data_IF_267663931359
#
_entry.id   IF_267663931359
#
_cell.length_a   1.000
_cell.length_b   1.000
_cell.length_c   1.000
_cell.angle_alpha   90.00
_cell.angle_beta   90.00
_cell.angle_gamma   90.00
#
_symmetry.space_group_name_H-M   'P 1'
#
loop_
_entity.id
_entity.type
_entity.pdbx_description
1 polymer ?
#
# COMPACT_ATOMS: atom_id res chain seq x y z
N UNK A 1 12.75 4.30 23.42
CA UNK A 1 13.88 4.38 22.68
C UNK A 1 13.49 3.27 21.71
N UNK A 2 13.06 3.75 20.47
CA UNK A 2 12.75 2.64 19.44
C UNK A 2 13.92 2.22 18.61
N UNK A 3 14.38 1.03 18.90
CA UNK A 3 15.43 0.30 18.28
C UNK A 3 15.84 0.74 17.24
N UNK A 4 16.98 1.21 16.91
CA UNK A 4 17.84 1.27 15.46
C UNK A 4 17.83 -0.17 14.67
N UNK A 5 17.63 -1.54 15.53
CA UNK A 5 17.37 -2.72 15.11
C UNK A 5 16.70 -2.96 14.38
N UNK A 6 15.94 -2.05 13.75
CA UNK A 6 14.46 -2.35 13.33
C UNK A 6 14.14 -3.13 11.81
N UNK A 7 15.61 -3.20 10.81
CA UNK A 7 15.74 -3.64 9.72
C UNK A 7 16.77 -4.24 9.44
N UNK A 8 17.25 -4.65 10.55
CA UNK A 8 18.29 -5.80 10.04
C UNK A 8 18.53 -7.88 10.01
N UNK A 9 17.06 -7.72 9.12
CA UNK A 9 17.14 -9.09 8.26
C UNK A 9 17.76 -9.29 7.00
N UNK A 10 18.73 -10.06 7.09
CA UNK A 10 19.79 -9.87 6.12
C UNK A 10 19.43 -10.64 4.24
N UNK A 11 17.90 -10.82 4.24
CA UNK A 11 17.55 -11.24 3.32
C UNK A 11 15.70 -10.55 2.86
N UNK A 12 16.08 -9.38 2.73
CA UNK A 12 15.63 -8.27 2.13
C UNK A 12 15.67 -7.19 1.38
N UNK A 13 15.36 -7.21 0.12
CA UNK A 13 16.33 -6.38 -0.87
C UNK A 13 15.98 -5.07 -0.75
N UNK A 14 15.37 -4.39 0.40
CA UNK A 14 15.40 -2.65 0.65
C UNK A 14 16.79 -2.30 1.02
N UNK A 15 17.66 -3.01 -0.05
CA UNK A 15 18.98 -2.44 -0.16
C UNK A 15 19.02 -1.36 -0.75
N UNK A 16 19.61 -0.61 -0.54
CA UNK A 16 19.48 1.36 -0.37
C UNK A 16 18.61 1.86 -0.37
N UNK A 17 17.47 1.55 0.59
CA UNK A 17 16.82 2.50 1.30
C UNK A 17 17.13 3.71 2.13
N UNK A 18 16.89 5.11 2.01
CA UNK A 18 17.31 6.03 3.10
C UNK A 18 17.31 6.12 3.83
N UNK A 19 18.03 6.34 5.29
CA UNK A 19 17.55 7.10 6.60
C UNK A 19 16.13 7.13 7.13
N UNK A 20 15.66 8.48 5.77
CA UNK A 20 14.62 9.27 5.91
C UNK A 20 13.51 8.50 5.54
N UNK A 21 13.57 7.45 4.43
CA UNK A 21 12.70 6.70 4.15
C UNK A 21 12.16 5.46 4.86
N UNK A 22 13.58 4.96 5.77
CA UNK A 22 13.18 4.18 6.75
C UNK A 22 12.43 4.67 8.25
N UNK A 23 12.63 5.82 8.43
CA UNK A 23 12.01 6.99 9.10
C UNK A 23 10.86 7.03 8.71
N UNK A 24 10.21 7.24 7.98
CA UNK A 24 8.92 7.58 7.27
C UNK A 24 8.40 5.85 7.54
N UNK A 25 8.53 4.79 7.36
CA UNK A 25 8.32 3.56 7.17
C UNK A 25 7.73 2.88 8.71
N UNK A 26 8.86 3.57 9.55
CA UNK A 26 8.92 3.15 11.15
C UNK A 26 7.19 4.23 11.58
N UNK A 27 7.17 5.88 11.09
CA UNK A 27 6.47 6.20 11.69
C UNK A 27 5.15 6.05 11.08
N UNK A 28 4.83 5.77 9.86
CA UNK A 28 3.93 5.29 9.44
C UNK A 28 3.61 3.65 9.98
N UNK A 29 3.99 2.91 11.02
CA UNK A 29 4.04 1.82 11.41
C UNK A 29 3.13 2.10 12.75
N UNK A 30 4.11 3.07 13.42
CA UNK A 30 3.28 3.52 14.36
C UNK A 30 1.97 4.62 14.72
N UNK A 31 1.55 4.81 13.21
CA UNK A 31 0.03 5.41 13.00
C UNK A 31 -0.47 4.74 12.79
N UNK A 32 -0.55 3.15 11.93
CA UNK A 32 -1.47 1.77 11.98
C UNK A 32 -1.43 1.43 13.59
N UNK A 33 -0.49 1.63 14.39
CA UNK A 33 -0.87 0.85 15.44
C UNK A 33 -1.49 1.71 16.66
N UNK A 34 -1.25 2.97 16.64
CA UNK A 34 -2.20 3.97 17.60
C UNK A 34 -3.53 4.18 17.13
N UNK A 35 -4.05 4.06 15.49
CA UNK A 35 -5.06 4.21 14.78
C UNK A 35 -5.72 2.68 14.91
N UNK A 36 -5.02 1.87 14.91
CA UNK A 36 -5.67 0.58 15.45
C UNK A 36 -6.59 -0.03 16.49
N UNK A 37 -6.40 1.01 17.82
CA UNK A 37 -6.87 0.95 19.05
C UNK A 37 -8.60 1.40 18.74
N UNK A 38 -8.63 1.77 17.76
CA UNK A 38 -10.41 3.08 17.50
C UNK A 38 -10.79 2.10 16.13
N UNK A 39 -9.84 1.97 15.12
CA UNK A 39 -10.38 1.22 13.95
C UNK A 39 -9.58 -0.08 13.49
N UNK A 40 -10.34 -0.93 13.07
CA UNK A 40 -9.43 -2.17 12.71
C UNK A 40 -8.67 -2.08 11.41
N UNK A 41 -7.58 -1.24 11.23
CA UNK A 41 -6.76 -1.73 10.06
C UNK A 41 -5.86 -2.90 9.53
N UNK A 42 -5.40 -3.30 10.92
CA UNK A 42 -4.71 -4.62 11.11
C UNK A 42 -5.86 -5.41 11.86
N UNK A 43 -5.22 -6.79 11.76
CA UNK A 43 -5.19 -7.89 12.80
C UNK A 43 -4.82 -7.45 13.68
N UNK A 44 -5.23 -7.83 15.49
CA UNK A 44 -4.39 -7.80 16.98
C UNK A 44 -3.20 -8.83 16.84
N UNK A 45 -3.97 -9.57 16.12
CA UNK A 45 -2.24 -11.18 16.23
C UNK A 45 -1.50 -10.52 15.44
N UNK A 46 -1.32 -9.49 14.34
CA UNK A 46 0.26 -9.52 13.65
C UNK A 46 0.36 -8.01 13.94
N UNK A 47 -0.11 -7.15 15.07
CA UNK A 47 0.07 -5.85 15.53
C UNK A 47 1.89 -6.02 16.17
N UNK A 48 2.28 -7.10 17.13
CA UNK A 48 4.06 -7.70 17.06
C UNK A 48 4.41 -7.61 15.82
N UNK A 49 3.93 -7.97 15.11
CA UNK A 49 5.20 -8.37 13.66
C UNK A 49 4.27 -7.57 12.61
N UNK A 50 4.02 -6.14 13.03
CA UNK A 50 3.52 -5.20 11.80
C UNK A 50 4.85 -5.10 10.62
N UNK A 51 5.81 -4.69 10.77
CA UNK A 51 7.23 -4.66 10.46
C UNK A 51 7.63 -5.51 9.23
N UNK A 52 7.30 -6.92 9.97
CA UNK A 52 7.74 -8.18 8.85
C UNK A 52 6.38 -8.44 7.95
N UNK A 53 5.60 -8.66 8.65
CA UNK A 53 4.20 -9.08 8.23
C UNK A 53 3.08 -8.35 7.26
N UNK A 54 3.49 -6.82 7.69
CA UNK A 54 2.77 -5.78 6.43
C UNK A 54 4.13 -5.05 5.52
N UNK A 55 4.88 -4.40 6.55
CA UNK A 55 5.25 -3.28 6.03
C UNK A 55 6.91 -4.18 5.37
N UNK A 56 7.00 -5.12 5.62
CA UNK A 56 8.54 -5.56 4.81
C UNK A 56 7.43 -6.09 3.54
N UNK A 57 6.87 -7.21 4.18
CA UNK A 57 5.76 -8.04 2.57
C UNK A 57 5.44 -7.09 1.36
N UNK A 58 5.19 -6.00 2.31
CA UNK A 58 4.38 -4.81 1.13
C UNK A 58 5.81 -4.47 0.23
N UNK A 59 6.91 -4.05 0.67
CA UNK A 59 7.72 -3.54 -0.14
C UNK A 59 8.57 -4.77 -1.06
N UNK A 60 7.99 -6.11 -0.67
CA UNK A 60 8.68 -6.76 -1.88
C UNK A 60 8.58 -6.55 -3.42
N UNK A 61 7.42 -6.04 -3.75
CA UNK A 61 6.95 -5.57 -5.12
C UNK A 61 7.41 -4.09 -5.47
N UNK A 62 8.31 -3.64 -4.78
CA UNK A 62 8.73 -2.25 -5.25
C UNK A 62 10.12 -2.80 -6.20
N UNK A 63 10.74 -3.95 -6.56
CA UNK A 63 11.78 -3.84 -7.34
C UNK A 63 11.14 -4.46 -9.10
N UNK A 64 9.60 -5.14 -9.10
CA UNK A 64 8.97 -5.20 -9.82
C UNK A 64 8.67 -3.58 -10.43
N UNK A 65 7.80 -3.15 -9.26
CA UNK A 65 7.60 -1.63 -10.02
C UNK A 65 8.74 -0.83 -10.66
N UNK A 66 9.97 -0.80 -10.26
CA UNK A 66 10.51 -0.30 -10.66
C UNK A 66 11.23 -0.20 -12.09
N UNK A 67 11.72 -1.67 -12.11
CA UNK A 67 12.02 -2.58 -13.24
C UNK A 67 11.12 -2.30 -14.44
N UNK A 68 9.73 -2.30 -13.91
CA UNK A 68 8.42 -2.27 -14.98
C UNK A 68 7.86 -0.61 -15.41
N UNK A 69 8.87 0.18 -15.22
CA UNK A 69 8.12 1.87 -15.30
C UNK A 69 6.50 1.92 -14.98
N UNK A 70 6.60 1.54 -13.89
CA UNK A 70 5.24 1.59 -13.74
C UNK A 70 4.70 2.99 -12.90
N UNK A 71 3.85 3.52 -13.45
CA UNK A 71 3.95 5.14 -13.11
C UNK A 71 2.32 5.53 -12.33
N UNK A 72 1.31 4.59 -12.91
CA UNK A 72 0.20 4.32 -11.68
C UNK A 72 -0.32 2.65 -11.23
N UNK A 73 -0.38 3.07 -10.11
CA UNK A 73 -0.71 1.87 -9.17
C UNK A 73 -2.05 1.93 -8.38
N UNK A 74 -3.08 1.23 -8.39
CA UNK A 74 -4.36 1.31 -7.96
C UNK A 74 -4.47 0.06 -7.11
N UNK A 75 -4.79 0.41 -5.76
CA UNK A 75 -4.90 -0.60 -4.26
C UNK A 75 -6.27 -0.66 -4.19
N UNK A 76 -6.95 -1.68 -4.68
CA UNK A 76 -8.22 -2.53 -4.20
C UNK A 76 -8.42 -2.85 -2.89
N UNK A 77 -9.24 -2.12 -2.36
CA UNK A 77 -9.29 -2.28 -0.52
C UNK A 77 -8.49 -2.06 0.25
N UNK A 78 -7.70 -1.54 0.28
CA UNK A 78 -6.06 -1.40 0.71
C UNK A 78 -6.36 -1.32 2.42
N UNK A 79 -7.52 -0.82 2.80
CA UNK A 79 -7.83 -0.72 4.01
C UNK A 79 -6.64 -0.03 5.07
N UNK A 80 -5.90 0.01 5.99
CA UNK A 80 -4.45 0.50 6.59
C UNK A 80 -3.77 1.69 5.59
N UNK A 81 -3.85 0.99 4.23
CA UNK A 81 -2.55 1.78 3.07
C UNK A 81 -2.06 0.33 2.72
N UNK A 82 -1.82 -0.39 2.77
CA UNK A 82 -1.20 -2.14 2.79
C UNK A 82 -1.59 -2.86 1.42
N UNK A 83 -1.23 -2.62 -0.07
CA UNK A 83 0.29 -2.24 0.42
C UNK A 83 0.78 -0.89 0.22
N UNK A 84 -0.37 -0.33 -0.83
CA UNK A 84 -0.25 1.01 -1.60
C UNK A 84 0.71 2.05 -0.95
N UNK A 85 0.46 1.92 0.56
CA UNK A 85 1.20 3.46 1.23
C UNK A 85 2.61 3.10 1.77
N UNK A 86 2.86 1.88 1.82
CA UNK A 86 4.50 1.28 1.76
C UNK A 86 4.84 1.50 -0.01
N UNK A 87 4.53 1.44 -0.65
CA UNK A 87 5.06 1.69 -2.00
C UNK A 87 5.24 3.21 -2.36
N UNK A 88 4.03 4.03 -2.44
CA UNK A 88 4.17 5.52 -2.20
C UNK A 88 5.17 6.01 -1.71
N UNK A 89 5.40 5.81 -0.24
CA UNK A 89 6.84 6.18 0.69
C UNK A 89 8.32 5.51 -0.27
N UNK A 90 8.32 4.40 -0.77
CA UNK A 90 9.50 3.46 -1.68
C UNK A 90 9.93 4.48 -2.69
N UNK A 91 9.10 4.88 -3.54
CA UNK A 91 8.67 5.02 -4.77
C UNK A 91 9.03 6.44 -4.51
N UNK A 92 8.75 7.32 -3.73
CA UNK A 92 8.82 9.14 -3.24
C UNK A 92 10.31 9.42 -3.77
N UNK A 93 11.12 8.96 -3.41
CA UNK A 93 12.83 9.78 -3.38
C UNK A 93 13.17 9.13 -4.93
N UNK A 94 12.91 8.27 -5.66
CA UNK A 94 12.80 7.43 -7.33
C UNK A 94 12.10 8.64 -8.01
N UNK A 95 11.11 7.98 -8.01
CA UNK A 95 9.75 8.43 -8.88
C UNK A 95 8.76 9.02 -8.38
N UNK A 96 8.87 10.91 -8.20
CA UNK A 96 8.46 11.46 -7.11
C UNK A 96 7.08 11.07 -8.55
N UNK A 97 6.58 11.32 -9.46
CA UNK A 97 5.44 11.10 -10.29
C UNK A 97 4.72 9.91 -10.61
N UNK A 98 5.00 8.73 -9.34
CA UNK A 98 4.76 7.49 -9.48
C UNK A 98 3.15 8.14 -8.19
N UNK A 99 2.12 7.28 -8.69
CA UNK A 99 0.73 7.49 -8.12
C UNK A 99 0.12 6.80 -7.92
N UNK A 100 -0.14 6.55 -6.62
CA UNK A 100 -0.76 5.01 -5.70
C UNK A 100 -2.58 5.88 -6.15
N UNK A 101 -3.39 5.08 -6.43
CA UNK A 101 -4.76 5.33 -6.21
C UNK A 101 -5.61 4.24 -4.99
N UNK A 102 -5.97 4.77 -4.44
CA UNK A 102 -6.71 4.12 -3.38
C UNK A 102 -8.36 3.65 -3.79
N UNK A 103 -8.89 2.48 -3.67
CA UNK A 103 -10.30 2.30 -3.20
C UNK A 103 -10.68 1.34 -1.95
N UNK A 104 -11.29 2.88 -1.38
CA UNK A 104 -11.88 2.00 -0.01
C UNK A 104 -13.04 2.68 0.57
N UNK A 105 -13.83 1.87 0.78
CA UNK A 105 -15.23 2.11 0.96
C UNK A 105 -15.56 2.96 2.65
N UNK A 106 -14.88 2.42 3.75
CA UNK A 106 -14.99 3.01 4.70
C UNK A 106 -14.29 4.16 4.99
N UNK A 107 -15.49 5.29 5.63
CA UNK A 107 -15.38 5.88 6.06
C UNK A 107 -13.88 6.56 6.65
N UNK A 108 -13.95 5.57 7.65
CA UNK A 108 -12.61 5.96 9.08
C UNK A 108 -11.50 5.68 8.11
N UNK A 109 -11.40 4.55 7.78
CA UNK A 109 -10.36 3.99 6.78
C UNK A 109 -9.87 4.96 5.59
N UNK A 110 -10.50 5.65 4.80
CA UNK A 110 -10.00 6.70 4.08
C UNK A 110 -9.85 8.02 4.18
N UNK A 111 -10.21 8.37 5.68
CA UNK A 111 -9.57 9.30 6.10
C UNK A 111 -8.23 8.85 7.22
N UNK A 112 -8.32 8.10 7.59
CA UNK A 112 -6.39 7.86 7.79
C UNK A 112 -5.75 7.24 6.81
N UNK A 113 -5.98 7.05 5.53
CA UNK A 113 -5.37 6.93 4.46
C UNK A 113 -4.69 8.59 3.93
N UNK A 114 -5.70 9.70 3.87
CA UNK A 114 -5.85 11.48 3.74
C UNK A 114 -4.76 11.87 4.33
N UNK A 115 -5.29 11.32 5.88
CA UNK A 115 -4.31 11.77 7.36
C UNK A 115 -2.84 11.47 6.65
N UNK A 116 -2.76 9.81 6.31
CA UNK A 116 -0.84 9.84 5.93
C UNK A 116 -0.59 10.01 5.05
N UNK A 117 -1.10 9.88 3.76
CA UNK A 117 -0.69 10.72 2.74
C UNK A 117 -0.51 12.17 2.57
N UNK A 118 -1.47 12.87 3.32
CA UNK A 118 -0.52 14.30 3.46
C UNK A 118 0.35 14.69 4.41
N UNK A 119 0.10 13.45 5.53
CA UNK A 119 1.64 13.81 6.62
C UNK A 119 3.02 13.52 5.95
N UNK A 120 3.28 12.32 4.75
CA UNK A 120 4.18 11.93 4.17
C UNK A 120 4.44 12.49 3.06
N UNK A 121 3.56 13.77 2.40
CA UNK A 121 3.40 14.17 0.92
C UNK A 121 3.46 13.06 0.01
N UNK A 122 2.66 12.00 0.18
CA UNK A 122 2.69 11.47 -1.35
C UNK A 122 1.63 11.83 -2.17
N UNK A 123 2.05 11.20 -3.58
CA UNK A 123 1.46 11.33 -4.66
C UNK A 123 0.13 10.45 -4.80
N UNK A 124 -0.75 10.84 -4.27
CA UNK A 124 -1.95 9.89 -3.82
C UNK A 124 -3.40 10.21 -4.40
N UNK A 125 -3.64 9.15 -4.54
CA UNK A 125 -5.72 9.74 -4.64
C UNK A 125 -6.26 8.71 -4.25
N UNK A 126 -7.55 8.62 -3.05
CA UNK A 126 -8.44 8.18 -2.12
C UNK A 126 -9.55 8.51 -2.47
N UNK A 127 -9.58 7.01 -3.06
CA UNK A 127 -11.78 7.50 -3.67
C UNK A 127 -11.80 5.97 -2.45
N UNK A 128 -12.94 7.43 -1.74
CA UNK A 128 -14.21 6.65 -0.63
C UNK A 128 -15.37 6.31 -1.56
N UNK A 129 -15.24 5.32 -2.69
CA UNK A 129 -16.23 4.63 -3.22
C UNK A 129 -16.09 3.27 -3.44
N UNK A 130 -17.22 2.35 -3.70
CA UNK A 130 -17.13 1.23 -4.24
C UNK A 130 -16.39 0.74 -4.94
N UNK A 131 -15.63 -0.14 -5.21
CA UNK A 131 -15.00 0.02 -6.51
C UNK A 131 -15.83 -0.90 -7.91
N UNK A 132 -17.07 -1.47 -7.31
CA UNK A 132 -17.64 -2.83 -8.51
C UNK A 132 -18.60 -1.54 -9.17
N UNK A 133 -18.77 -0.35 -8.51
CA UNK A 133 -19.49 0.40 -9.11
C UNK A 133 -18.55 1.95 -9.99
N UNK A 134 -17.88 1.39 -10.02
CA UNK A 134 -16.73 2.05 -10.91
C UNK A 134 -16.17 1.54 -12.27
N UNK A 135 -15.82 2.30 -13.31
CA UNK A 135 -16.26 1.88 -14.71
C UNK A 135 -14.96 2.80 -15.43
N UNK A 136 -14.35 1.75 -16.56
CA UNK A 136 -13.28 2.80 -17.31
C UNK A 136 -11.75 3.39 -16.89
N UNK A 137 -11.88 2.20 -15.73
CA UNK A 137 -10.63 2.89 -14.78
C UNK A 137 -9.33 2.49 -15.40
N UNK A 138 -7.99 3.51 -15.34
CA UNK A 138 -7.03 3.06 -15.98
C UNK A 138 -6.05 3.44 -15.35
N UNK A 139 -5.24 2.03 -14.85
CA UNK A 139 -3.94 2.16 -14.03
C UNK A 139 -2.77 1.18 -15.03
N UNK A 140 -1.10 1.20 -14.30
CA UNK A 140 -0.50 0.62 -14.85
C UNK A 140 -0.37 -0.94 -14.18
N UNK A 141 -1.12 -1.11 -13.04
CA UNK A 141 -1.06 -1.74 -11.97
C UNK A 141 -1.80 -2.35 -11.10
N UNK A 142 -3.01 -3.07 -10.87
CA UNK A 142 -3.54 -3.38 -10.19
C UNK A 142 -3.03 -4.39 -8.83
N UNK A 143 -2.91 -3.70 -7.88
CA UNK A 143 -2.64 -4.52 -6.26
C UNK A 143 -3.54 -4.48 -5.65
N UNK A 144 -3.78 -5.35 -4.78
CA UNK A 144 -4.71 -6.31 -3.85
C UNK A 144 -4.30 -7.39 -2.89
N UNK A 145 -4.57 -6.69 -1.58
CA UNK A 145 -4.10 -7.87 -0.10
C UNK A 145 -5.27 -7.96 1.24
N UNK A 146 -5.41 -9.30 0.80
CA UNK A 146 -6.55 -9.92 1.93
C UNK A 146 -8.19 -8.66 1.22
N UNK A 147 -8.23 -8.94 0.39
CA UNK A 147 -9.45 -7.69 0.17
C UNK A 147 -10.94 -9.09 -0.84
N UNK A 148 -10.93 -9.75 -1.52
CA UNK A 148 -11.71 -10.44 -1.85
C UNK A 148 -11.08 -11.94 -2.47
N UNK A 149 -11.91 -12.82 -3.08
CA UNK A 149 -11.05 -14.03 -3.49
C UNK A 149 -10.75 -13.50 -4.75
N UNK A 150 -9.76 -14.18 -4.72
CA UNK A 150 -9.29 -14.00 -6.52
C UNK A 150 -10.14 -14.45 -7.59
N UNK A 151 -10.82 -15.21 -8.19
CA UNK A 151 -11.67 -14.72 -9.56
C UNK A 151 -12.55 -13.36 -9.02
N UNK A 152 -12.65 -12.82 -7.98
CA UNK A 152 -13.47 -11.60 -7.56
C UNK A 152 -12.69 -10.86 -7.78
N UNK A 153 -11.08 -10.78 -8.02
CA UNK A 153 -10.34 -9.78 -7.96
C UNK A 153 -10.20 -9.50 -9.79
N UNK A 154 -10.14 -10.59 -10.45
CA UNK A 154 -10.01 -10.91 -12.07
C UNK A 154 -11.64 -10.03 -12.48
N UNK A 155 -12.48 -10.59 -12.03
CA UNK A 155 -13.61 -9.93 -12.01
C UNK A 155 -13.70 -8.48 -12.29
N UNK A 156 -13.50 -7.68 -10.94
CA UNK A 156 -13.08 -6.50 -10.88
C UNK A 156 -12.46 -5.89 -11.83
N UNK A 157 -11.06 -6.37 -12.49
CA UNK A 157 -10.13 -5.91 -13.53
C UNK A 157 -10.86 -6.13 -14.65
N UNK A 158 -11.09 -7.11 -15.09
CA UNK A 158 -11.98 -6.77 -16.57
C UNK A 158 -13.02 -6.42 -16.85
N UNK A 159 -14.01 -6.14 -15.62
CA UNK A 159 -15.02 -5.20 -15.68
C UNK A 159 -15.01 -3.71 -15.83
N UNK A 160 -14.13 -3.06 -14.53
CA UNK A 160 -13.93 -2.10 -14.37
C UNK A 160 -12.77 -1.21 -14.78
N UNK A 161 -11.90 -1.99 -15.42
CA UNK A 161 -10.68 -1.44 -15.77
C UNK A 161 -10.30 -1.35 -17.69
N UNK A 162 -10.41 -0.05 -18.22
CA UNK A 162 -10.10 -0.48 -19.47
C UNK A 162 -8.66 -0.68 -20.02
N UNK A 163 -7.81 -0.49 -19.00
CA UNK A 163 -6.86 -0.46 -19.43
C UNK A 163 -5.63 -0.66 -17.92
N UNK A 164 -4.90 -2.10 -18.07
CA UNK A 164 -3.79 -2.35 -17.12
C UNK A 164 -3.10 -2.89 -17.58
N UNK A 165 -1.51 -3.55 -17.06
CA UNK A 165 -0.51 -3.93 -17.53
C UNK A 165 -0.54 -5.34 -16.34
N UNK A 166 -0.44 -5.13 -15.00
CA UNK A 166 -0.38 -6.54 -14.43
C UNK A 166 -1.12 -5.97 -13.43
N UNK A 167 -1.63 -7.24 -12.54
CA UNK A 167 -2.19 -7.62 -11.31
C UNK A 167 -1.34 -8.21 -9.98
N UNK A 168 -0.69 -7.44 -9.01
CA UNK A 168 0.17 -8.37 -7.98
C UNK A 168 -1.06 -8.42 -7.11
N UNK A 169 -1.31 -9.82 -6.40
CA UNK A 169 -2.11 -10.44 -5.32
C UNK A 169 -1.23 -10.85 -4.05
N UNK A 170 -1.48 -9.95 -3.07
CA UNK A 170 -0.72 -10.67 -1.98
C UNK A 170 -1.59 -11.93 -0.88
N UNK A 171 -0.93 -13.22 -1.26
CA UNK A 171 -1.89 -13.99 -0.45
C UNK A 171 -1.25 -14.63 0.33
N UNK A 172 -2.23 -14.84 1.26
CA UNK A 172 -2.39 -15.01 3.22
C UNK A 172 -1.67 -16.47 2.76
#
# INVERSE_FOLDING_TARGET
MIDSNFIKKPNLRIQNVSRETLDELNKYSLSILRKNKDINLISLSTEKSINTRHIIDSAQTIDFIDKNDIEVCTDLGTGAGLPGIVLAILMKPKKPEFKVIFYEKSYHKSNFLKEISKKFKLNTEINQKNIFEQKKLQTDIIISRAFKPVPVIFEIASKNFKKFKYIILFLG
#
